data_IF_486170723400
#
_entry.id   IF_486170723400
#
_cell.length_a   1.000
_cell.length_b   1.000
_cell.length_c   1.000
_cell.angle_alpha   90.00
_cell.angle_beta   90.00
_cell.angle_gamma   90.00
#
_symmetry.space_group_name_H-M   'P 1'
#
loop_
_entity.id
_entity.type
_entity.pdbx_description
1 polymer ?
#
# COMPACT_ATOMS: atom_id res chain seq x y z
N UNK A 1 4.64 -13.94 -14.54
CA UNK A 1 5.60 -12.72 -13.81
C UNK A 1 5.60 -12.96 -12.72
N UNK A 2 6.73 -12.57 -12.53
CA UNK A 2 7.40 -12.12 -10.94
C UNK A 2 6.83 -11.01 -10.56
N UNK A 3 7.37 -10.57 -8.67
CA UNK A 3 6.31 -9.72 -8.46
C UNK A 3 7.55 -8.18 -8.95
N UNK A 4 8.92 -8.20 -8.66
CA UNK A 4 9.35 -7.44 -9.50
C UNK A 4 8.66 -6.98 -10.93
N UNK A 5 8.58 -7.43 -11.63
CA UNK A 5 8.54 -7.10 -13.19
C UNK A 5 6.61 -6.72 -12.78
N UNK A 6 6.02 -6.74 -12.06
CA UNK A 6 4.65 -6.59 -11.55
C UNK A 6 4.91 -4.94 -11.00
N UNK A 7 5.50 -4.67 -10.17
CA UNK A 7 5.72 -3.79 -9.69
C UNK A 7 6.47 -2.54 -11.23
N UNK A 8 7.19 -2.68 -11.44
CA UNK A 8 7.39 -2.08 -12.60
C UNK A 8 5.98 -1.59 -13.81
N UNK A 9 5.70 -2.43 -13.86
CA UNK A 9 4.35 -2.13 -14.78
C UNK A 9 3.52 -1.42 -13.97
N UNK A 10 3.18 -1.72 -12.37
CA UNK A 10 2.40 -1.23 -11.72
C UNK A 10 2.79 0.19 -11.73
N UNK A 11 3.74 0.29 -11.81
CA UNK A 11 4.72 1.75 -11.43
C UNK A 11 4.12 2.57 -13.03
N UNK A 12 4.40 2.04 -13.62
CA UNK A 12 3.85 2.91 -15.28
C UNK A 12 2.63 3.20 -15.08
N UNK A 13 1.55 2.04 -14.74
CA UNK A 13 0.31 2.29 -14.35
C UNK A 13 -0.32 3.48 -13.81
N UNK A 14 0.39 3.70 -12.39
CA UNK A 14 0.22 4.86 -11.65
C UNK A 14 0.76 5.92 -12.35
N UNK A 15 1.48 6.13 -12.90
CA UNK A 15 1.96 7.56 -13.39
C UNK A 15 1.40 7.71 -14.68
N UNK A 16 0.89 6.94 -15.61
CA UNK A 16 0.16 6.93 -16.91
C UNK A 16 -1.36 7.54 -16.59
N UNK A 17 -1.66 6.96 -15.26
CA UNK A 17 -3.93 7.56 -15.12
C UNK A 17 -3.56 8.15 -13.48
N UNK A 18 -3.36 9.48 -13.26
CA UNK A 18 -2.82 9.66 -11.87
C UNK A 18 -4.27 10.05 -11.53
N UNK A 19 -4.83 10.75 -12.14
CA UNK A 19 -6.25 10.75 -12.20
C UNK A 19 -7.71 9.86 -12.31
N UNK A 20 -7.04 9.03 -12.48
CA UNK A 20 -8.11 7.76 -12.63
C UNK A 20 -8.55 7.14 -11.15
N UNK A 21 -9.93 6.40 -11.56
CA UNK A 21 -10.40 5.46 -10.37
C UNK A 21 -9.68 4.12 -10.22
N UNK A 22 -9.79 3.47 -8.49
CA UNK A 22 -9.48 2.26 -8.45
C UNK A 22 -9.63 0.82 -9.52
N UNK A 23 -10.91 1.13 -10.08
CA UNK A 23 -11.23 0.37 -11.39
C UNK A 23 -10.99 0.64 -12.44
N UNK A 24 -10.62 1.26 -12.63
CA UNK A 24 -9.45 1.80 -14.25
C UNK A 24 -8.13 0.96 -13.99
N UNK A 25 -7.51 1.84 -12.47
CA UNK A 25 -6.25 1.32 -12.34
C UNK A 25 -5.89 -0.04 -12.07
N UNK A 26 -6.97 -0.57 -11.62
CA UNK A 26 -7.18 -2.52 -11.47
C UNK A 26 -7.29 -2.89 -13.19
N UNK A 27 -8.32 -2.61 -13.66
CA UNK A 27 -8.46 -3.12 -15.19
C UNK A 27 -7.03 -2.87 -16.11
N UNK A 28 -6.63 -1.47 -15.49
CA UNK A 28 -4.95 -0.82 -16.74
C UNK A 28 -3.71 -2.40 -16.23
N UNK A 29 -4.15 -2.67 -14.96
CA UNK A 29 -3.04 -3.12 -14.31
C UNK A 29 -3.37 -5.13 -14.96
N UNK A 30 -4.53 -5.12 -14.98
CA UNK A 30 -4.68 -6.62 -15.89
C UNK A 30 -4.36 -6.53 -16.89
N UNK A 31 -5.10 -5.58 -18.07
CA UNK A 31 -4.55 -5.14 -19.11
C UNK A 31 -2.83 -4.97 -19.59
N UNK A 32 -2.05 -5.01 -18.37
CA UNK A 32 -0.87 -5.19 -18.81
C UNK A 32 -0.13 -6.17 -18.55
N UNK A 33 -1.13 -7.18 -18.55
CA UNK A 33 -0.69 -8.96 -17.85
C UNK A 33 -0.29 -9.12 -16.24
N UNK A 34 -0.60 -7.95 -15.02
CA UNK A 34 -0.61 -8.56 -14.02
C UNK A 34 -1.41 -9.37 -13.40
N UNK A 35 -1.09 -10.12 -12.82
CA UNK A 35 -1.81 -11.28 -12.14
C UNK A 35 -3.09 -10.51 -11.39
N UNK A 36 -4.33 -11.24 -10.72
CA UNK A 36 -5.40 -10.89 -10.16
C UNK A 36 -4.59 -10.45 -8.93
N UNK A 37 -4.07 -11.52 -8.46
CA UNK A 37 -3.64 -11.62 -7.22
C UNK A 37 -2.66 -10.39 -6.80
N UNK A 38 -1.86 -9.76 -7.88
CA UNK A 38 -0.46 -8.96 -7.52
C UNK A 38 -1.21 -7.56 -7.21
N UNK A 39 -1.96 -7.54 -8.66
CA UNK A 39 -2.73 -6.33 -9.18
C UNK A 39 -3.62 -5.74 -7.54
N UNK A 40 -4.25 -6.42 -6.51
CA UNK A 40 -4.76 -6.56 -5.52
C UNK A 40 -3.83 -5.90 -5.05
N UNK A 41 -2.98 -6.94 -4.44
CA UNK A 41 -1.74 -6.67 -3.51
C UNK A 41 -0.85 -5.40 -3.52
N UNK A 42 -0.45 -5.02 -5.01
CA UNK A 42 0.30 -3.92 -4.82
C UNK A 42 -0.71 -2.90 -5.38
N UNK A 43 -2.21 -2.62 -5.45
CA UNK A 43 -2.90 -1.30 -4.91
C UNK A 43 -2.78 -1.06 -3.78
N UNK A 44 -3.35 -1.90 -3.12
CA UNK A 44 -3.19 -2.04 -1.52
C UNK A 44 -1.79 -1.54 -0.90
N UNK A 45 -0.75 -2.24 -0.84
CA UNK A 45 0.33 -1.92 -0.20
C UNK A 45 1.89 -1.15 -0.93
N UNK A 46 1.50 -0.90 -2.54
CA UNK A 46 2.35 0.20 -3.02
C UNK A 46 1.81 1.38 -2.44
N UNK A 47 0.94 2.21 -2.23
CA UNK A 47 0.89 3.26 -2.31
C UNK A 47 1.55 3.48 -0.73
N UNK A 48 0.87 2.61 0.36
CA UNK A 48 1.23 2.89 1.64
C UNK A 48 2.64 2.82 1.74
N UNK A 49 3.47 1.95 0.62
CA UNK A 49 5.15 1.78 1.63
C UNK A 49 5.79 3.42 0.73
N UNK A 50 5.04 3.51 -0.50
CA UNK A 50 5.56 5.00 -1.07
C UNK A 50 5.35 6.36 -0.54
N UNK A 51 3.86 6.38 0.32
CA UNK A 51 3.99 7.43 1.18
C UNK A 51 4.59 7.10 1.99
N UNK A 52 5.14 6.25 2.82
CA UNK A 52 6.06 6.51 4.17
C UNK A 52 7.43 6.51 3.60
N UNK A 53 7.91 5.87 2.18
CA UNK A 53 9.36 6.68 2.15
C UNK A 53 9.50 8.10 1.62
N UNK A 54 8.28 8.63 1.21
CA UNK A 54 8.24 10.00 1.00
C UNK A 54 8.14 10.70 2.17
N UNK A 55 7.31 10.59 3.18
CA UNK A 55 7.01 11.24 4.47
C UNK A 55 8.93 10.70 5.42
N UNK A 56 9.15 9.80 5.13
CA UNK A 56 10.50 9.30 6.20
C UNK A 56 11.41 10.41 7.51
N UNK A 57 11.66 11.66 6.39
CA UNK A 57 12.25 12.53 6.98
C UNK A 57 11.15 13.94 7.47
N UNK A 58 9.60 13.68 7.90
CA UNK A 58 9.31 14.46 8.03
C UNK A 58 8.57 14.90 10.19
N UNK A 59 9.01 13.51 10.29
CA UNK A 59 8.62 13.25 11.27
C UNK A 59 7.09 12.85 11.73
N UNK A 60 6.42 12.37 10.96
CA UNK A 60 5.38 11.48 10.89
C UNK A 60 5.32 9.71 11.58
N UNK A 61 4.88 9.23 12.28
CA UNK A 61 4.63 8.56 13.46
C UNK A 61 4.05 7.67 12.48
N UNK A 62 4.11 6.67 12.15
CA UNK A 62 3.21 4.93 11.21
C UNK A 62 3.49 4.14 12.13
N UNK A 63 2.16 3.14 12.40
CA UNK A 63 2.44 2.11 12.88
C UNK A 63 3.05 1.15 11.83
N UNK A 64 3.74 -0.36 12.95
CA UNK A 64 4.18 -1.05 11.93
C UNK A 64 3.15 -2.31 11.49
N UNK A 65 1.62 -2.19 11.99
CA UNK A 65 0.61 -2.98 11.70
C UNK A 65 -0.37 -2.74 10.89
N UNK A 66 -1.40 -3.27 10.17
CA UNK A 66 -2.81 -2.86 9.80
C UNK A 66 -3.78 -3.95 10.33
N UNK A 67 -4.82 -3.63 10.25
CA UNK A 67 -6.13 -4.19 10.02
C UNK A 67 -7.04 -4.92 9.16
N UNK A 68 -7.20 -5.87 9.08
CA UNK A 68 -8.24 -5.97 8.10
C UNK A 68 -9.16 -6.83 8.68
N UNK A 69 -10.60 -5.76 8.04
CA UNK A 69 -11.94 -5.68 8.39
C UNK A 69 -12.71 -6.61 7.07
N UNK A 70 -13.84 -7.25 7.60
CA UNK A 70 -14.82 -8.03 6.79
C UNK A 70 -15.69 -6.87 6.33
N UNK A 71 -16.28 -6.56 5.05
CA UNK A 71 -17.30 -5.67 4.98
C UNK A 71 -18.79 -6.62 5.87
N UNK A 72 -19.29 -5.67 6.51
CA UNK A 72 -20.18 -6.17 7.56
C UNK A 72 -20.48 -6.74 9.05
N UNK A 73 -18.87 -6.68 9.16
CA UNK A 73 -18.20 -7.37 10.32
C UNK A 73 -17.68 -6.22 11.16
N UNK A 74 -17.92 -6.39 12.66
CA UNK A 74 -17.14 -5.92 13.60
C UNK A 74 -15.80 -6.11 13.98
N UNK A 75 -15.63 -7.56 13.39
CA UNK A 75 -14.36 -7.89 14.21
C UNK A 75 -12.80 -7.35 12.54
N UNK A 76 -11.79 -7.09 13.35
CA UNK A 76 -10.87 -6.81 12.44
C UNK A 76 -9.71 -8.04 12.90
N UNK A 77 -8.62 -8.74 12.13
CA UNK A 77 -7.47 -8.72 12.39
C UNK A 77 -6.25 -7.64 12.22
N UNK A 78 -5.22 -8.19 13.20
CA UNK A 78 -4.34 -7.27 12.80
C UNK A 78 -3.05 -7.98 12.34
N UNK A 79 -2.62 -7.38 11.75
CA UNK A 79 -1.35 -7.58 10.76
C UNK A 79 0.12 -7.08 10.87
N UNK A 80 1.00 -7.18 10.71
CA UNK A 80 2.62 -6.73 10.92
C UNK A 80 2.92 -6.30 9.13
N UNK A 81 2.98 -5.33 9.24
CA UNK A 81 3.73 -5.05 7.50
C UNK A 81 5.00 -5.77 7.34
N UNK A 82 5.92 -6.09 8.25
CA UNK A 82 6.80 -6.42 8.24
C UNK A 82 6.77 -7.95 7.60
N UNK A 83 5.97 -8.72 8.50
CA UNK A 83 5.65 -10.26 7.66
C UNK A 83 5.15 -10.21 6.42
N UNK A 84 4.28 -9.10 5.13
CA UNK A 84 3.97 -8.75 4.82
C UNK A 84 5.02 -8.60 3.03
N UNK A 85 5.22 -9.99 2.25
CA UNK A 85 5.73 -9.80 1.28
C UNK A 85 5.92 -8.87 0.36
N UNK A 86 4.62 -7.94 -0.19
CA UNK A 86 4.70 -7.14 -0.95
C UNK A 86 4.47 -5.92 -0.93
N UNK A 87 4.12 -6.06 0.73
CA UNK A 87 4.70 -4.48 1.38
C UNK A 87 5.82 -4.44 1.24
N UNK A 88 6.86 -5.06 2.05
CA UNK A 88 8.16 -5.13 2.27
C UNK A 88 9.22 -5.04 0.89
N UNK A 89 8.88 -5.95 -0.11
CA UNK A 89 9.21 -5.20 -1.61
C UNK A 89 8.91 -4.42 -2.23
N UNK A 90 7.28 -3.59 -1.80
CA UNK A 90 6.98 -2.26 -2.24
C UNK A 90 7.86 -0.66 -1.60
N UNK A 91 8.51 -1.67 0.14
CA UNK A 91 9.13 -0.50 0.48
C UNK A 91 11.02 -0.36 -0.11
N UNK A 92 11.16 -1.57 -0.19
CA UNK A 92 11.78 -1.47 -0.53
C UNK A 92 12.41 -0.97 -2.41
N UNK A 93 11.43 -1.13 -3.05
CA UNK A 93 10.91 -0.77 -4.31
C UNK A 93 10.90 0.82 -4.06
N UNK A 94 10.12 1.43 -3.30
CA UNK A 94 10.33 3.07 -3.17
C UNK A 94 11.24 3.21 -2.62
N UNK A 95 11.93 3.13 -2.20
CA UNK A 95 13.19 3.28 -1.73
C UNK A 95 14.31 3.25 -2.53
N UNK A 96 14.51 3.01 -4.20
CA UNK A 96 15.02 3.11 -4.90
C UNK A 96 14.40 3.71 -6.01
N UNK A 97 13.37 3.97 -5.88
CA UNK A 97 13.12 5.18 -7.07
C UNK A 97 13.70 6.48 -5.98
N UNK A 98 13.14 6.84 -4.65
CA UNK A 98 13.46 7.89 -4.38
C UNK A 98 15.19 8.12 -4.66
N UNK A 99 16.17 7.74 -4.95
CA UNK A 99 17.29 7.61 -5.08
C UNK A 99 17.84 7.93 -6.58
N UNK A 100 16.48 7.31 -7.61
CA UNK A 100 16.58 8.08 -9.02
C UNK A 100 16.24 9.21 -9.34
N UNK A 101 17.05 9.58 -10.88
CA UNK A 101 17.00 11.06 -10.79
C UNK A 101 15.31 11.63 -11.31
N UNK A 102 14.95 10.59 -11.40
CA UNK A 102 13.13 10.71 -11.89
C UNK A 102 12.30 10.07 -10.88
N UNK A 103 13.35 9.84 -9.76
CA UNK A 103 12.37 9.34 -8.40
C UNK A 103 11.04 9.97 -7.94
N UNK A 104 11.23 11.43 -7.42
CA UNK A 104 10.34 12.10 -7.21
C UNK A 104 9.09 11.94 -7.81
N UNK A 105 8.88 12.71 -8.36
CA UNK A 105 7.03 12.32 -9.81
C UNK A 105 7.10 10.95 -9.76
N UNK A 106 7.85 9.86 -9.98
CA UNK A 106 7.36 8.79 -9.81
C UNK A 106 6.62 8.24 -8.04
N UNK A 107 7.53 8.61 -7.14
CA UNK A 107 7.31 8.65 -5.93
C UNK A 107 6.01 9.19 -5.57
N UNK A 108 5.74 10.64 -5.81
CA UNK A 108 4.17 11.30 -5.76
C UNK A 108 3.34 10.88 -6.59
N UNK A 109 3.29 10.24 -8.26
CA UNK A 109 2.10 9.59 -8.46
C UNK A 109 1.72 8.50 -7.46
N UNK A 110 2.91 7.90 -6.87
CA UNK A 110 1.91 6.55 -6.23
C UNK A 110 1.82 6.57 -5.10
N UNK A 111 2.20 7.98 -4.06
CA UNK A 111 2.24 7.92 -3.14
C UNK A 111 1.07 9.11 -2.42
N UNK A 112 0.34 9.67 -3.80
CA UNK A 112 -0.71 10.39 -4.11
C UNK A 112 -1.82 9.68 -3.63
N UNK A 113 -2.12 8.69 -3.94
CA UNK A 113 -3.05 7.54 -3.49
C UNK A 113 -3.25 6.91 -2.51
N UNK A 114 -1.72 7.14 -1.16
CA UNK A 114 -1.52 6.60 -0.26
C UNK A 114 -2.89 6.74 1.36
N UNK A 115 -4.13 6.46 1.35
CA UNK A 115 -4.67 6.95 2.34
C UNK A 115 -3.96 7.77 3.90
N UNK A 116 -3.35 7.30 3.97
CA UNK A 116 -2.08 8.27 4.55
C UNK A 116 -1.17 9.18 4.81
N UNK A 117 -1.31 9.49 3.12
CA UNK A 117 -0.49 10.28 2.87
C UNK A 117 -1.81 11.97 2.71
N UNK A 118 -3.03 11.12 2.46
CA UNK A 118 -4.05 11.85 2.16
C UNK A 118 -4.53 12.40 3.84
N UNK A 119 -4.71 11.88 4.85
CA UNK A 119 -4.72 12.34 5.95
C UNK A 119 -3.79 13.06 6.75
N UNK A 120 -2.60 12.87 6.17
CA UNK A 120 -0.83 13.45 6.74
C UNK A 120 -1.58 14.95 6.06
N UNK A 121 -1.90 15.06 4.98
CA UNK A 121 -1.99 16.12 3.73
C UNK A 121 -3.08 17.08 4.22
N UNK A 122 -4.16 16.25 4.46
CA UNK A 122 -4.92 17.07 5.13
C UNK A 122 -5.52 17.86 6.97
N UNK A 123 -4.38 16.94 7.74
CA UNK A 123 -3.85 17.63 8.95
C UNK A 123 -2.91 18.49 9.01
N UNK A 124 -2.31 18.56 7.89
CA UNK A 124 -1.07 19.85 7.28
C UNK A 124 -1.35 20.96 6.82
N UNK A 125 -2.77 20.58 6.03
CA UNK A 125 -3.35 21.71 5.44
C UNK A 125 -4.23 22.93 6.79
N UNK A 126 -4.65 21.83 7.84
CA UNK A 126 -5.45 21.99 9.22
C UNK A 126 -4.23 22.99 10.02
N UNK A 127 -2.72 22.90 9.54
CA UNK A 127 -1.66 23.61 10.76
C UNK A 127 -1.60 22.90 11.29
N UNK A 128 -1.56 21.51 11.47
CA UNK A 128 -0.53 20.44 12.30
C UNK A 128 1.22 20.93 11.58
N UNK A 129 1.35 20.26 13.19
CA UNK A 129 3.13 20.29 12.92
C UNK A 129 3.40 18.42 12.25
N UNK A 130 3.89 18.33 11.29
CA UNK A 130 4.22 17.44 10.94
C UNK A 130 4.50 15.88 11.83
N UNK A 131 5.70 16.37 12.67
CA UNK A 131 6.42 16.23 13.92
C UNK A 131 5.26 15.87 15.11
N UNK A 132 4.24 15.74 15.63
CA UNK A 132 3.29 15.60 16.25
C UNK A 132 2.38 14.82 15.55
N UNK A 133 2.16 14.64 14.52
CA UNK A 133 1.30 13.29 13.50
C UNK A 133 1.68 12.07 14.14
N UNK A 134 0.27 11.56 14.32
CA UNK A 134 0.44 10.20 14.62
C UNK A 134 -0.60 9.38 13.99
N UNK A 135 -0.55 8.74 13.02
CA UNK A 135 -1.25 8.03 12.53
C UNK A 135 -1.76 6.95 13.20
N UNK A 136 -2.82 6.25 13.21
CA UNK A 136 -3.28 4.56 13.33
C UNK A 136 -3.13 3.75 12.45
N UNK A 137 -3.14 2.58 12.65
CA UNK A 137 -2.88 1.37 11.97
C UNK A 137 -4.06 1.63 10.45
N UNK A 138 -3.46 1.48 9.55
CA UNK A 138 -4.75 1.57 8.48
C UNK A 138 -5.71 0.27 8.07
N UNK A 139 -7.00 0.68 7.86
CA UNK A 139 -7.90 -0.57 8.17
C UNK A 139 -7.78 -0.53 6.79
N UNK A 140 -7.61 -2.34 6.07
CA UNK A 140 -7.57 -2.52 4.95
C UNK A 140 -8.79 -3.18 5.05
N UNK A 141 -9.78 -3.33 3.64
CA UNK A 141 -10.78 -4.24 3.05
C UNK A 141 -10.36 -6.23 3.10
N UNK A 142 -11.11 -6.82 3.25
CA UNK A 142 -10.76 -8.23 2.65
C UNK A 142 -11.00 -8.34 1.48
N UNK A 143 -9.66 -8.39 0.83
CA UNK A 143 -9.94 -9.10 -0.87
C UNK A 143 -10.13 -10.49 -0.53
N UNK A 144 -10.28 -11.23 -1.75
CA UNK A 144 -11.37 -12.57 -2.42
C UNK A 144 -10.40 -13.53 -1.51
N UNK A 145 -9.28 -13.22 -1.24
CA UNK A 145 -8.54 -14.14 -1.04
C UNK A 145 -7.32 -13.79 0.17
N UNK A 146 -7.67 -14.96 1.42
CA UNK A 146 -6.98 -14.55 2.55
C UNK A 146 -5.72 -14.48 2.53
N UNK A 147 -4.90 -13.51 3.22
CA UNK A 147 -3.40 -13.32 3.14
C UNK A 147 -2.32 -14.63 4.16
N UNK A 148 -3.07 -15.55 4.54
CA UNK A 148 -2.37 -16.41 4.72
C UNK A 148 -3.24 -17.68 5.13
N UNK A 149 -2.92 -18.87 4.03
CA UNK A 149 -3.70 -20.43 4.05
C UNK A 149 -3.22 -20.99 5.45
N UNK A 150 -2.67 -20.32 6.77
CA UNK A 150 -1.84 -20.69 7.54
C UNK A 150 -3.11 -21.06 8.64
N UNK A 151 -4.50 -20.23 8.76
CA UNK A 151 -5.39 -20.63 9.81
C UNK A 151 -5.73 -22.11 9.92
N UNK A 152 -5.33 -22.83 10.54
CA UNK A 152 -5.05 -24.41 10.52
C UNK A 152 -6.21 -24.13 11.07
N UNK A 153 -7.37 -25.10 10.26
CA UNK A 153 -8.36 -25.78 10.83
C UNK A 153 -8.54 -26.04 11.91
N UNK A 154 -9.36 -25.84 12.97
CA UNK A 154 -8.98 -26.35 14.28
C UNK A 154 -9.09 -27.87 14.44
N UNK A 155 -9.24 -28.57 13.40
CA UNK A 155 -9.74 -29.97 13.32
C UNK A 155 -8.15 -30.64 12.57
N UNK A 156 -7.39 -30.00 12.41
CA UNK A 156 -6.06 -30.58 11.83
C UNK A 156 -4.98 -30.37 13.15
N UNK A 157 -5.90 -30.07 14.29
CA UNK A 157 -4.54 -30.43 15.40
C UNK A 157 -5.42 -31.52 16.58
N UNK A 158 -5.87 -32.49 15.61
CA UNK A 158 -6.06 -33.90 16.46
C UNK A 158 -5.45 -35.11 15.08
#
# INVERSE_FOLDING_TARGET
MNLEQSMDLALAVFTQYESSTWDALEKAMYDSGISKLNAERILEFMPLAFGRVMMRDSGVKFHDTYQRKKPGSSRSKKFSFADNEVFAASLKYAERQANSRSGIERLTAVSARSPEMKTIQDLVNEGSDPKSIVLSSPVLGWTSKPENPGDKQWWQIW
#
